data_IF_533063744199
#
_entry.id   IF_533063744199
#
_cell.length_a   1.000
_cell.length_b   1.000
_cell.length_c   1.000
_cell.angle_alpha   90.00
_cell.angle_beta   90.00
_cell.angle_gamma   90.00
#
_symmetry.space_group_name_H-M   'P 1'
#
loop_
_entity.id
_entity.type
_entity.pdbx_description
1 polymer ?
#
# COMPACT_ATOMS: atom_id res chain seq x y z
N UNK A 1 -2.28 -10.29 31.76
CA UNK A 1 -2.98 -11.68 31.62
C UNK A 1 -4.35 -11.70 30.88
N UNK A 2 -3.84 -12.49 29.89
CA UNK A 2 -4.79 -13.33 29.27
C UNK A 2 -4.80 -14.46 28.41
N UNK A 3 -4.30 -15.39 28.10
CA UNK A 3 -4.12 -16.15 27.60
C UNK A 3 -2.54 -16.57 27.42
N UNK A 4 -1.82 -17.81 28.46
CA UNK A 4 -0.40 -18.50 28.72
C UNK A 4 0.13 -18.49 27.14
N UNK A 5 0.61 -17.66 26.33
CA UNK A 5 1.75 -18.55 25.27
C UNK A 5 2.90 -18.98 25.86
N UNK A 6 2.85 -20.03 26.02
CA UNK A 6 4.05 -21.10 26.99
C UNK A 6 5.34 -20.23 25.86
N UNK A 7 6.51 -19.76 26.24
CA UNK A 7 7.39 -19.49 25.11
C UNK A 7 8.25 -20.50 24.77
N UNK A 8 8.22 -20.13 23.22
CA UNK A 8 9.00 -21.22 22.37
C UNK A 8 10.11 -21.45 22.44
N UNK A 9 11.51 -22.28 22.63
CA UNK A 9 12.39 -22.82 22.98
C UNK A 9 12.90 -22.15 21.64
N UNK A 10 13.88 -21.28 21.81
CA UNK A 10 14.47 -20.11 20.72
C UNK A 10 16.07 -19.56 21.14
N UNK A 11 16.91 -19.88 20.11
CA UNK A 11 18.09 -18.57 20.72
C UNK A 11 18.36 -17.25 19.87
N UNK A 12 18.48 -16.83 20.53
CA UNK A 12 18.27 -14.93 19.84
C UNK A 12 19.92 -14.52 20.30
N UNK A 13 20.10 -14.04 18.85
CA UNK A 13 21.62 -13.73 19.20
C UNK A 13 20.99 -11.80 18.50
N UNK A 14 21.68 -10.82 19.21
CA UNK A 14 21.83 -9.44 18.61
C UNK A 14 23.73 -8.92 18.75
N UNK A 15 23.48 -8.40 17.29
CA UNK A 15 24.37 -7.87 16.71
C UNK A 15 24.12 -6.42 16.52
N UNK A 16 25.02 -5.82 17.00
CA UNK A 16 25.00 -4.26 17.05
C UNK A 16 26.25 -3.67 15.89
N UNK A 17 26.24 -3.46 14.45
CA UNK A 17 27.43 -3.77 13.54
C UNK A 17 27.40 -1.66 14.14
N UNK A 18 28.83 -1.36 14.50
CA UNK A 18 28.88 -0.13 14.68
C UNK A 18 29.49 1.19 14.05
N UNK A 19 29.86 0.65 12.52
CA UNK A 19 30.14 1.10 11.32
C UNK A 19 28.47 2.23 10.29
N UNK A 20 27.76 0.86 10.55
CA UNK A 20 26.72 1.49 10.31
C UNK A 20 25.29 1.33 10.90
N UNK A 21 25.67 1.59 12.32
CA UNK A 21 24.63 2.05 13.58
C UNK A 21 23.23 0.99 13.51
N UNK A 22 23.28 -0.53 12.95
CA UNK A 22 22.25 -1.17 12.81
C UNK A 22 22.59 -1.99 14.08
N UNK A 23 21.42 -3.04 14.49
CA UNK A 23 21.03 -3.73 15.39
C UNK A 23 20.77 -5.09 14.44
N UNK A 24 20.97 -6.00 14.62
CA UNK A 24 20.23 -7.52 13.65
C UNK A 24 20.27 -8.56 14.69
N UNK A 25 18.92 -8.62 14.59
CA UNK A 25 18.12 -9.78 15.56
C UNK A 25 18.06 -11.06 15.09
N UNK A 26 18.79 -11.77 15.34
CA UNK A 26 19.17 -13.22 14.38
C UNK A 26 18.03 -14.25 16.07
N UNK A 27 16.82 -15.11 15.58
CA UNK A 27 16.29 -15.74 15.84
C UNK A 27 16.29 -17.48 15.09
N UNK A 28 16.87 -18.28 16.02
CA UNK A 28 16.70 -19.54 15.41
C UNK A 28 15.41 -20.55 16.28
N UNK A 29 14.77 -20.83 15.48
CA UNK A 29 13.29 -21.54 15.80
C UNK A 29 14.00 -22.85 15.58
N UNK A 30 13.80 -23.71 16.36
CA UNK A 30 14.11 -25.14 16.13
C UNK A 30 12.76 -26.21 15.69
N UNK A 31 11.52 -25.65 15.13
CA UNK A 31 10.69 -26.13 14.74
C UNK A 31 9.77 -25.79 13.53
N UNK A 32 9.32 -26.61 12.78
CA UNK A 32 8.47 -25.73 12.02
C UNK A 32 6.69 -25.45 12.52
N UNK A 33 6.30 -24.09 11.58
CA UNK A 33 5.41 -23.96 12.44
C UNK A 33 5.03 -22.63 12.15
N UNK A 34 4.11 -22.01 12.34
CA UNK A 34 3.81 -20.21 12.52
C UNK A 34 4.19 -19.77 14.03
N UNK A 35 4.50 -18.78 14.15
CA UNK A 35 5.02 -18.50 15.42
C UNK A 35 5.06 -16.84 15.75
N UNK A 36 4.43 -16.14 16.55
CA UNK A 36 3.79 -15.01 17.08
C UNK A 36 5.18 -14.46 17.54
N UNK A 37 5.96 -13.31 17.30
CA UNK A 37 7.21 -12.72 17.85
C UNK A 37 6.64 -11.21 18.13
N UNK A 38 7.02 -10.75 19.49
CA UNK A 38 7.06 -9.10 19.53
C UNK A 38 8.04 -8.98 20.10
N UNK A 39 8.77 -7.76 19.48
CA UNK A 39 9.92 -7.18 19.90
C UNK A 39 10.11 -5.92 20.64
N UNK A 40 10.55 -6.09 21.68
CA UNK A 40 10.10 -4.90 22.86
C UNK A 40 11.40 -4.02 23.10
N UNK A 41 11.60 -2.88 23.40
CA UNK A 41 12.79 -1.91 24.25
C UNK A 41 12.25 -1.51 25.40
N UNK A 42 12.63 -1.04 26.50
CA UNK A 42 12.07 -1.04 27.90
C UNK A 42 10.81 -0.89 27.65
N UNK A 43 9.82 -2.29 27.80
CA UNK A 43 8.58 -2.86 27.72
C UNK A 43 7.80 -2.08 26.42
N UNK A 44 8.44 -0.78 25.90
CA UNK A 44 7.41 -0.78 24.63
C UNK A 44 8.01 -1.41 23.47
N UNK A 45 6.61 -2.20 22.67
CA UNK A 45 6.85 -2.92 21.60
C UNK A 45 7.34 -1.78 20.75
N UNK A 46 8.40 -2.07 19.84
CA UNK A 46 9.15 -1.41 18.86
C UNK A 46 7.81 -1.44 17.28
N UNK A 47 8.10 -0.71 16.76
CA UNK A 47 7.34 -0.50 15.55
C UNK A 47 8.12 -1.39 14.71
N UNK A 48 6.60 -2.20 13.90
CA UNK A 48 6.85 -3.39 13.08
C UNK A 48 7.38 -4.82 14.24
N UNK A 49 7.48 -4.13 15.53
CA UNK A 49 7.77 -5.19 16.78
C UNK A 49 6.86 -5.99 16.83
N UNK A 50 5.87 -6.48 16.17
CA UNK A 50 4.57 -7.08 16.26
C UNK A 50 4.57 -7.96 15.34
N UNK A 51 5.06 -9.13 14.76
CA UNK A 51 4.51 -10.01 13.69
C UNK A 51 4.77 -11.84 13.85
N UNK A 52 4.05 -12.55 12.62
CA UNK A 52 4.43 -13.61 12.74
C UNK A 52 5.85 -13.86 11.63
N UNK A 53 6.02 -15.43 12.47
CA UNK A 53 7.23 -16.11 11.93
C UNK A 53 6.90 -17.39 11.12
N UNK A 54 7.16 -17.67 9.98
CA UNK A 54 6.41 -18.39 9.34
C UNK A 54 8.28 -19.73 9.34
N UNK A 55 8.01 -20.79 9.65
CA UNK A 55 9.14 -21.53 9.43
C UNK A 55 8.77 -23.08 9.01
N UNK A 56 9.53 -23.34 7.77
CA UNK A 56 9.03 -23.97 6.22
C UNK A 56 9.59 -25.44 6.67
N UNK A 57 9.51 -26.58 6.31
CA UNK A 57 9.84 -28.01 6.14
C UNK A 57 11.07 -27.43 4.98
N UNK A 58 12.00 -28.36 4.98
CA UNK A 58 13.06 -28.51 3.66
C UNK A 58 12.27 -28.93 1.93
N UNK A 59 10.63 -29.53 2.52
CA UNK A 59 10.10 -29.28 0.78
C UNK A 59 9.45 -28.52 0.74
N UNK A 60 8.62 -27.44 1.66
CA UNK A 60 8.15 -26.34 1.52
C UNK A 60 9.25 -25.74 1.26
N UNK A 61 9.75 -25.52 1.67
CA UNK A 61 10.91 -23.76 1.40
C UNK A 61 11.07 -24.25 -0.17
N UNK A 62 11.95 -25.87 -0.84
CA UNK A 62 11.70 -26.20 -1.92
C UNK A 62 10.90 -25.83 -2.94
N UNK A 63 9.72 -26.00 -2.74
CA UNK A 63 8.46 -25.83 -3.20
C UNK A 63 8.24 -24.28 -3.59
N UNK A 64 8.78 -23.72 -2.69
CA UNK A 64 8.20 -21.92 -2.73
C UNK A 64 9.36 -21.22 -3.38
N UNK A 65 10.93 -22.00 -3.02
CA UNK A 65 11.88 -21.58 -4.68
C UNK A 65 11.23 -21.72 -6.01
N UNK A 66 11.02 -22.52 -6.51
CA UNK A 66 10.49 -23.46 -7.33
C UNK A 66 9.18 -22.36 -7.80
N UNK A 67 8.34 -22.11 -6.97
CA UNK A 67 7.12 -21.36 -7.54
C UNK A 67 7.88 -19.74 -7.67
N UNK A 68 8.28 -19.42 -7.21
CA UNK A 68 9.73 -17.46 -7.21
C UNK A 68 10.27 -18.01 -8.34
N UNK A 69 10.65 -18.84 -8.70
CA UNK A 69 11.85 -19.05 -9.63
C UNK A 69 11.20 -19.59 -11.47
N UNK A 70 9.82 -19.90 -11.06
CA UNK A 70 9.42 -20.27 -12.98
C UNK A 70 8.65 -18.90 -13.08
N UNK A 71 9.05 -19.00 -14.77
CA UNK A 71 8.55 -17.75 -15.13
C UNK A 71 6.66 -18.18 -15.78
N UNK A 72 6.07 -19.64 -15.65
CA UNK A 72 5.17 -19.52 -15.80
C UNK A 72 4.26 -19.76 -14.73
N UNK A 73 3.70 -18.65 -14.37
CA UNK A 73 2.98 -18.32 -12.97
C UNK A 73 1.40 -18.93 -12.96
N UNK A 74 1.39 -19.85 -13.02
CA UNK A 74 0.13 -21.08 -12.93
C UNK A 74 0.33 -22.14 -11.87
N UNK A 75 0.39 -21.35 -10.27
CA UNK A 75 0.91 -21.55 -8.94
C UNK A 75 -0.51 -21.54 -8.26
N UNK A 76 -0.90 -22.84 -7.89
CA UNK A 76 -1.93 -23.11 -7.55
C UNK A 76 -2.47 -24.13 -6.22
N UNK A 77 -2.77 -23.90 -5.20
CA UNK A 77 -3.69 -24.56 -4.26
C UNK A 77 -5.09 -24.88 -3.61
N UNK A 78 -5.05 -25.92 -3.04
CA UNK A 78 -6.67 -26.37 -3.32
C UNK A 78 -7.08 -25.97 -1.57
N UNK A 79 -8.20 -25.24 -1.35
CA UNK A 79 -7.77 -24.79 0.06
C UNK A 79 -9.58 -24.68 0.00
N UNK A 80 -10.09 -24.88 1.29
CA UNK A 80 -11.61 -24.89 1.74
C UNK A 80 -11.93 -23.49 2.38
N UNK A 81 -12.92 -22.78 1.22
CA UNK A 81 -13.74 -21.33 2.00
C UNK A 81 -14.21 -21.55 3.40
N UNK A 82 -14.05 -20.98 3.98
CA UNK A 82 -14.34 -20.59 5.28
C UNK A 82 -15.70 -19.37 5.54
N UNK A 83 -15.10 -18.10 5.52
CA UNK A 83 -15.85 -17.29 5.30
C UNK A 83 -15.49 -16.01 4.06
N UNK A 84 -16.52 -15.32 3.46
CA UNK A 84 -16.23 -14.44 2.47
C UNK A 84 -17.31 -13.55 2.54
N UNK A 85 -17.45 -12.24 1.90
CA UNK A 85 -18.23 -11.33 2.02
C UNK A 85 -18.49 -10.90 3.48
N UNK A 86 -17.58 -11.25 4.86
CA UNK A 86 -18.43 -10.83 6.26
C UNK A 86 -19.15 -12.22 6.31
N UNK A 87 -19.57 -13.06 5.68
CA UNK A 87 -20.17 -14.03 6.03
C UNK A 87 -19.83 -15.60 6.48
N UNK A 88 -19.54 -16.48 7.46
CA UNK A 88 -19.28 -17.20 7.13
C UNK A 88 -20.25 -18.44 6.48
N UNK A 89 -19.94 -19.16 6.08
CA UNK A 89 -20.48 -20.65 5.11
C UNK A 89 -20.81 -21.48 6.01
N UNK A 90 -21.95 -21.57 5.81
CA UNK A 90 -22.96 -23.07 6.40
C UNK A 90 -21.81 -24.34 6.24
N UNK A 91 -21.52 -24.43 5.17
CA UNK A 91 -20.67 -25.61 4.62
C UNK A 91 -19.03 -24.59 4.29
N UNK A 92 -18.13 -25.67 5.06
CA UNK A 92 -16.81 -25.25 3.75
C UNK A 92 -17.10 -25.40 2.11
N UNK A 93 -16.56 -24.20 1.27
CA UNK A 93 -16.53 -24.79 -0.05
C UNK A 93 -14.93 -24.83 -0.99
N UNK A 94 -14.78 -25.98 -1.63
CA UNK A 94 -14.07 -26.30 -2.43
C UNK A 94 -13.57 -25.16 -3.07
N UNK A 95 -11.78 -24.64 -2.67
CA UNK A 95 -11.82 -23.05 -3.82
C UNK A 95 -10.26 -23.97 -3.85
N UNK A 96 -9.76 -22.49 -5.21
CA UNK A 96 -8.97 -22.94 -5.40
C UNK A 96 -7.63 -21.18 -5.39
N UNK A 97 -6.72 -21.49 -4.68
CA UNK A 97 -5.71 -20.26 -4.45
C UNK A 97 -4.59 -20.12 -5.15
N UNK A 98 -4.50 -19.21 -6.54
CA UNK A 98 -4.01 -18.64 -7.57
C UNK A 98 -2.44 -17.47 -6.35
N UNK A 99 -1.87 -17.55 -6.77
CA UNK A 99 -0.48 -17.17 -6.55
C UNK A 99 0.16 -16.51 -7.50
N UNK A 100 0.36 -14.89 -7.62
CA UNK A 100 1.34 -14.91 -8.90
C UNK A 100 2.16 -13.84 -8.32
N UNK A 101 3.00 -12.85 -9.26
CA UNK A 101 3.61 -12.05 -8.79
C UNK A 101 2.77 -10.34 -8.90
N UNK A 102 1.76 -10.49 -8.97
CA UNK A 102 0.60 -9.28 -8.88
C UNK A 102 -0.48 -9.02 -8.15
N UNK A 103 -0.92 -10.97 -7.60
CA UNK A 103 -1.72 -10.84 -6.93
C UNK A 103 -2.02 -12.23 -6.43
N UNK A 104 -2.83 -12.42 -5.00
CA UNK A 104 -3.66 -13.66 -4.91
C UNK A 104 -5.07 -13.53 -5.41
N UNK A 105 -5.59 -14.94 -6.11
CA UNK A 105 -7.07 -15.06 -6.83
C UNK A 105 -7.25 -16.00 -6.09
N UNK A 106 -8.79 -16.13 -5.51
CA UNK A 106 -9.34 -16.89 -5.29
C UNK A 106 -10.46 -17.13 -6.19
N UNK A 107 -10.56 -18.54 -6.58
CA UNK A 107 -11.68 -19.22 -7.76
C UNK A 107 -12.40 -20.24 -7.00
N UNK A 108 -13.58 -20.67 -7.52
CA UNK A 108 -13.79 -21.52 -7.72
C UNK A 108 -14.58 -22.58 -9.46
N UNK A 109 -14.72 -23.91 -9.05
CA UNK A 109 -14.76 -24.11 -10.25
C UNK A 109 -16.64 -24.69 -10.60
N UNK A 110 -17.15 -23.87 -11.15
CA UNK A 110 -18.63 -24.62 -11.54
C UNK A 110 -18.56 -25.77 -12.36
N UNK A 111 -19.32 -26.75 -12.65
CA UNK A 111 -19.83 -27.79 -13.48
C UNK A 111 -17.98 -28.62 -13.34
N UNK A 112 -17.81 -28.12 -12.41
CA UNK A 112 -16.09 -29.05 -12.69
C UNK A 112 -14.77 -28.29 -14.23
N UNK A 113 -15.38 -27.23 -14.29
CA UNK A 113 -14.52 -26.90 -16.05
C UNK A 113 -14.87 -25.48 -16.04
N UNK A 114 -15.86 -24.74 -15.31
CA UNK A 114 -15.89 -23.40 -15.27
C UNK A 114 -15.01 -22.53 -14.50
N UNK A 115 -14.24 -21.81 -14.52
CA UNK A 115 -13.91 -21.24 -13.31
C UNK A 115 -14.02 -19.60 -12.97
N UNK A 116 -14.97 -20.01 -11.85
CA UNK A 116 -15.52 -18.76 -11.24
C UNK A 116 -14.12 -17.91 -10.19
N UNK A 117 -14.06 -16.77 -10.42
CA UNK A 117 -13.03 -15.59 -9.65
C UNK A 117 -14.32 -15.19 -8.66
N UNK A 118 -13.90 -15.71 -7.15
CA UNK A 118 -14.47 -15.23 -5.98
C UNK A 118 -14.24 -13.95 -5.60
N UNK A 119 -12.85 -13.93 -5.17
CA UNK A 119 -11.80 -12.84 -4.63
C UNK A 119 -10.90 -12.78 -5.21
N UNK A 120 -10.05 -11.15 -5.01
CA UNK A 120 -9.03 -11.11 -5.95
C UNK A 120 -8.35 -10.11 -4.82
N UNK A 121 -7.01 -10.19 -4.31
CA UNK A 121 -6.02 -9.46 -3.44
C UNK A 121 -4.94 -8.96 -4.34
N UNK A 122 -4.46 -7.68 -4.35
CA UNK A 122 -3.33 -7.41 -5.14
C UNK A 122 -2.17 -8.13 -3.96
N UNK A 123 -1.03 -8.31 -4.52
CA UNK A 123 0.16 -8.62 -4.10
C UNK A 123 1.08 -7.30 -3.96
N UNK A 124 0.73 -6.59 -2.18
CA UNK A 124 1.01 -5.81 -1.90
C UNK A 124 1.62 -5.33 -0.19
N UNK A 125 2.16 -4.84 0.54
CA UNK A 125 2.32 -4.80 1.54
C UNK A 125 1.22 -4.59 2.70
N UNK A 126 -0.30 -4.23 1.77
CA UNK A 126 -1.50 -3.83 2.90
C UNK A 126 -2.37 -5.43 2.68
N UNK A 127 -1.72 -6.15 2.35
CA UNK A 127 -2.27 -7.30 2.24
C UNK A 127 -1.86 -8.52 3.43
N UNK A 128 -2.27 -8.44 4.40
CA UNK A 128 -1.80 -9.16 5.85
C UNK A 128 -2.81 -10.45 5.35
N UNK A 129 -1.71 -11.32 5.67
CA UNK A 129 -2.24 -12.90 6.49
C UNK A 129 -2.32 -12.67 7.78
N UNK A 130 -3.39 -13.22 8.70
CA UNK A 130 -3.65 -13.61 10.23
C UNK A 130 -4.24 -15.16 10.29
N UNK A 131 -3.10 -15.41 10.75
CA UNK A 131 -2.90 -16.86 11.38
C UNK A 131 -3.69 -17.60 12.46
N UNK A 132 -4.14 -18.57 12.14
CA UNK A 132 -5.10 -19.02 13.73
C UNK A 132 -4.20 -20.28 14.23
N UNK A 133 -4.37 -20.23 15.32
CA UNK A 133 -3.54 -21.90 15.91
C UNK A 133 -4.79 -23.05 14.82
N UNK A 134 -4.04 -23.84 14.95
CA UNK A 134 -4.78 -25.31 14.45
C UNK A 134 -5.59 -25.85 15.49
N UNK A 135 -6.63 -25.76 16.27
CA UNK A 135 -7.32 -25.72 16.44
C UNK A 135 -9.03 -25.60 15.92
N UNK A 136 -9.20 -26.13 14.65
CA UNK A 136 -10.40 -26.01 14.26
C UNK A 136 -10.92 -27.55 13.46
N UNK A 137 -12.26 -27.26 13.50
CA UNK A 137 -13.00 -28.61 13.08
C UNK A 137 -12.47 -29.76 12.37
N UNK A 138 -11.48 -28.44 11.10
CA UNK A 138 -11.12 -29.37 9.88
C UNK A 138 -9.33 -29.89 10.08
N UNK A 139 -9.10 -29.74 11.58
CA UNK A 139 -7.80 -30.36 11.53
C UNK A 139 -6.44 -30.19 10.98
N UNK A 140 -6.57 -28.83 9.69
CA UNK A 140 -5.67 -28.01 9.18
C UNK A 140 -5.73 -26.71 9.44
N UNK A 141 -4.33 -26.28 9.47
CA UNK A 141 -3.71 -24.78 9.31
C UNK A 141 -4.89 -23.45 8.73
N UNK A 142 -5.56 -22.42 9.28
CA UNK A 142 -5.77 -21.72 9.03
C UNK A 142 -5.69 -20.33 8.56
N UNK A 143 -5.87 -19.58 7.84
CA UNK A 143 -5.67 -18.27 7.49
C UNK A 143 -6.76 -17.38 7.24
N UNK A 144 -6.44 -16.36 7.88
CA UNK A 144 -7.57 -14.86 7.00
C UNK A 144 -6.92 -13.69 6.02
N UNK A 145 -6.97 -13.84 4.69
CA UNK A 145 -6.42 -12.91 4.37
C UNK A 145 -7.38 -11.77 4.56
N UNK A 146 -6.51 -10.12 4.42
CA UNK A 146 -7.24 -8.84 4.72
C UNK A 146 -6.24 -8.39 4.25
N UNK A 147 -6.62 -7.15 3.15
CA UNK A 147 -6.36 -6.01 2.50
C UNK A 147 -6.72 -4.83 3.03
N UNK A 148 -7.98 -4.74 3.98
CA UNK A 148 -8.67 -3.22 4.31
C UNK A 148 -9.61 -3.16 3.41
N UNK A 149 -9.41 -3.21 2.19
CA UNK A 149 -10.62 -3.05 1.38
C UNK A 149 -11.65 -3.55 0.86
N UNK A 150 -11.53 -4.97 0.93
CA UNK A 150 -12.69 -5.61 0.69
C UNK A 150 -13.27 -6.98 2.04
N UNK A 151 -14.42 -7.55 2.61
CA UNK A 151 -14.25 -7.64 3.28
C UNK A 151 -13.13 -9.03 3.71
N UNK A 152 -13.13 -9.27 4.90
CA UNK A 152 -11.67 -10.36 5.16
C UNK A 152 -12.46 -12.13 5.12
N UNK A 153 -10.99 -12.59 4.42
CA UNK A 153 -11.46 -14.16 3.66
C UNK A 153 -10.99 -15.02 4.74
N UNK A 154 -11.77 -15.49 4.76
CA UNK A 154 -10.60 -16.86 5.67
C UNK A 154 -11.31 -18.51 5.27
N UNK A 155 -9.48 -19.12 5.27
CA UNK A 155 -9.51 -20.07 4.45
C UNK A 155 -8.66 -21.40 5.22
N UNK A 156 -9.27 -23.15 5.16
CA UNK A 156 -7.92 -23.74 5.77
C UNK A 156 -7.79 -24.44 4.37
N UNK A 157 -6.54 -25.05 4.62
CA UNK A 157 -5.85 -25.66 3.75
C UNK A 157 -4.00 -26.35 4.02
N UNK A 158 -3.90 -27.17 4.24
CA UNK A 158 -2.37 -27.54 4.60
C UNK A 158 -1.06 -27.12 3.51
N UNK A 159 -1.60 -26.02 2.80
CA UNK A 159 -0.49 -25.61 2.50
C UNK A 159 -0.64 -23.92 2.67
N UNK A 160 -1.05 -23.61 3.73
CA UNK A 160 -0.84 -22.29 4.28
C UNK A 160 0.42 -21.64 4.45
N UNK A 161 1.34 -22.52 4.49
CA UNK A 161 2.44 -22.21 5.05
C UNK A 161 3.41 -21.70 3.87
N UNK A 162 3.23 -22.76 2.39
CA UNK A 162 3.58 -22.00 1.40
C UNK A 162 2.89 -21.37 0.84
N UNK A 163 1.72 -21.06 0.72
CA UNK A 163 0.98 -20.01 -0.23
C UNK A 163 1.33 -18.65 1.05
N UNK A 164 1.52 -18.37 2.04
CA UNK A 164 2.21 -17.33 2.65
C UNK A 164 3.19 -16.57 2.30
N UNK A 165 4.41 -18.00 2.19
CA UNK A 165 5.59 -17.64 1.74
C UNK A 165 6.45 -17.40 0.54
N UNK A 166 4.92 -17.91 -0.63
CA UNK A 166 5.03 -17.67 -2.04
C UNK A 166 4.68 -16.40 -1.95
N UNK A 167 3.86 -15.76 -1.53
CA UNK A 167 3.07 -14.66 -1.68
C UNK A 167 3.99 -13.74 -1.32
N UNK A 168 4.88 -13.84 0.23
CA UNK A 168 5.39 -12.65 0.83
C UNK A 168 7.04 -12.46 0.15
N UNK A 169 7.73 -13.59 -0.37
CA UNK A 169 8.69 -13.78 -1.22
C UNK A 169 8.61 -12.84 -2.83
N UNK A 170 7.32 -13.35 -3.34
CA UNK A 170 6.88 -11.94 -4.75
C UNK A 170 6.91 -11.25 -4.17
N UNK A 171 6.31 -10.61 -2.98
CA UNK A 171 6.35 -9.48 -3.02
C UNK A 171 7.46 -8.69 -2.59
N UNK A 172 8.79 -9.07 -1.82
CA UNK A 172 9.85 -9.15 -1.87
C UNK A 172 10.46 -8.65 -3.21
N UNK A 173 10.62 -9.75 -4.46
CA UNK A 173 11.14 -9.69 -5.42
C UNK A 173 9.93 -8.46 -5.90
N UNK A 174 9.41 -8.05 -6.24
CA UNK A 174 8.62 -6.76 -7.04
C UNK A 174 9.48 -5.35 -6.14
N UNK A 175 9.70 -5.60 -4.98
CA UNK A 175 10.20 -4.16 -4.41
C UNK A 175 11.63 -3.83 -4.68
N UNK A 176 12.17 -4.81 -5.63
CA UNK A 176 13.40 -4.54 -6.15
C UNK A 176 14.58 -4.01 -5.63
N UNK A 177 15.63 -5.02 -5.93
CA UNK A 177 17.40 -4.86 -5.38
C UNK A 177 17.75 -3.35 -5.39
N UNK A 178 16.96 -2.75 -4.13
CA UNK A 178 17.88 -1.92 -3.53
C UNK A 178 17.91 -2.19 -1.88
N UNK A 179 19.23 -2.39 -1.66
CA UNK A 179 19.44 -3.66 -0.10
C UNK A 179 19.07 -2.47 1.34
N UNK A 180 17.30 -3.23 1.23
CA UNK A 180 16.77 -3.17 2.44
C UNK A 180 16.71 -4.75 2.45
N UNK A 181 17.19 -5.36 3.05
CA UNK A 181 16.74 -6.77 3.64
C UNK A 181 15.97 -6.94 4.46
N UNK A 182 14.55 -7.20 3.94
CA UNK A 182 13.52 -7.36 5.23
C UNK A 182 13.53 -8.95 4.85
N UNK A 183 14.39 -9.64 5.51
CA UNK A 183 14.67 -11.46 5.43
C UNK A 183 13.84 -11.92 6.28
N UNK A 184 12.87 -11.67 5.69
CA UNK A 184 11.29 -13.01 6.24
C UNK A 184 12.11 -14.24 5.21
N UNK A 185 12.86 -14.60 5.50
CA UNK A 185 12.59 -16.18 5.65
C UNK A 185 14.38 -16.57 6.78
N UNK A 186 14.36 -17.79 7.01
CA UNK A 186 15.16 -18.47 7.75
C UNK A 186 16.08 -19.28 6.47
N UNK A 187 16.97 -19.34 6.39
CA UNK A 187 17.76 -20.37 5.08
C UNK A 187 18.72 -21.50 6.32
N UNK A 188 18.59 -22.24 6.11
CA UNK A 188 19.70 -23.34 6.02
C UNK A 188 19.22 -24.67 6.51
N UNK A 189 18.99 -25.44 5.18
CA UNK A 189 18.99 -26.80 4.84
C UNK A 189 20.01 -27.25 6.40
N UNK A 190 19.91 -27.71 7.58
CA UNK A 190 20.56 -27.58 8.83
C UNK A 190 20.43 -26.85 9.50
N UNK A 191 19.20 -26.45 9.78
CA UNK A 191 19.11 -26.50 11.24
C UNK A 191 19.51 -24.66 12.32
N UNK A 192 19.64 -24.30 11.41
CA UNK A 192 19.98 -22.48 11.96
C UNK A 192 18.85 -21.65 11.14
N UNK A 193 18.07 -20.63 11.83
CA UNK A 193 17.38 -19.80 11.40
C UNK A 193 17.91 -18.45 11.69
N UNK A 194 18.32 -17.41 10.93
CA UNK A 194 18.95 -15.85 11.27
C UNK A 194 17.74 -15.24 10.69
N UNK A 195 16.80 -14.19 11.46
CA UNK A 195 16.56 -13.27 11.64
C UNK A 195 17.18 -11.94 11.34
N UNK A 196 17.15 -11.18 10.51
CA UNK A 196 18.02 -9.63 10.40
C UNK A 196 16.46 -8.61 10.28
N UNK A 197 16.64 -7.86 11.24
CA UNK A 197 15.99 -6.66 11.53
C UNK A 197 16.73 -5.40 10.73
N UNK A 198 16.61 -4.87 9.72
CA UNK A 198 17.78 -3.69 9.11
C UNK A 198 17.02 -2.63 8.94
N UNK A 199 17.68 -1.78 9.76
CA UNK A 199 17.28 -0.17 9.87
C UNK A 199 17.99 0.31 8.96
N UNK A 200 17.79 1.29 7.93
CA UNK A 200 17.99 2.41 6.41
C UNK A 200 19.58 2.35 6.20
N UNK A 201 20.32 2.06 5.60
CA UNK A 201 21.94 2.69 5.04
C UNK A 201 21.54 3.75 4.39
N UNK A 202 22.26 4.99 4.72
CA UNK A 202 22.76 6.00 3.84
C UNK A 202 23.57 5.62 2.38
N UNK A 203 23.54 5.86 1.23
CA UNK A 203 24.30 6.32 0.26
C UNK A 203 24.19 6.43 -1.36
N UNK A 204 23.23 7.85 -1.89
CA UNK A 204 23.19 8.24 -3.07
C UNK A 204 23.73 9.58 -3.20
N UNK A 205 24.18 10.89 -2.05
CA UNK A 205 23.64 11.89 -1.89
C UNK A 205 25.05 12.52 -3.16
N UNK A 206 26.57 12.12 -2.46
CA UNK A 206 28.00 12.25 -2.55
C UNK A 206 28.26 12.92 -4.44
N UNK A 207 27.34 12.34 -5.38
CA UNK A 207 27.96 12.75 -6.40
C UNK A 207 27.43 13.65 -7.34
N UNK A 208 26.06 13.96 -7.05
CA UNK A 208 25.21 15.02 -7.92
C UNK A 208 26.14 16.94 -7.58
N UNK A 209 26.65 16.90 -6.53
CA UNK A 209 26.92 17.88 -6.25
C UNK A 209 28.26 18.46 -6.18
N UNK A 210 28.98 17.77 -6.76
CA UNK A 210 30.76 18.20 -6.43
C UNK A 210 31.03 18.91 -7.95
N UNK A 211 29.71 20.19 -8.22
CA UNK A 211 30.28 20.99 -9.16
C UNK A 211 29.55 22.37 -8.66
N UNK A 212 30.20 23.54 -8.27
CA UNK A 212 30.67 24.78 -8.31
C UNK A 212 30.40 25.71 -6.85
N UNK A 213 31.48 25.82 -6.69
CA UNK A 213 31.69 27.16 -5.74
C UNK A 213 32.32 26.30 -4.04
N UNK A 214 33.88 26.66 -4.20
CA UNK A 214 34.30 26.65 -2.88
C UNK A 214 33.75 27.88 -1.97
N UNK A 215 33.97 27.64 -0.72
CA UNK A 215 33.51 28.70 0.29
C UNK A 215 32.56 29.17 0.52
N UNK A 216 31.10 28.45 0.50
CA UNK A 216 29.46 29.00 0.78
C UNK A 216 29.14 27.47 1.77
N UNK A 217 28.37 28.59 2.64
CA UNK A 217 27.29 27.43 3.48
C UNK A 217 26.37 26.45 2.95
N UNK A 218 26.56 25.10 2.73
CA UNK A 218 25.67 24.41 1.51
C UNK A 218 25.35 23.72 2.35
N UNK A 219 24.95 24.37 3.49
CA UNK A 219 23.37 23.65 3.89
C UNK A 219 22.16 24.71 3.85
N UNK A 220 22.72 26.44 3.51
CA UNK A 220 21.60 27.11 3.41
C UNK A 220 21.19 26.85 1.87
N UNK A 221 22.28 26.97 0.62
CA UNK A 221 22.27 26.68 -0.32
C UNK A 221 21.06 25.68 -0.57
N UNK A 222 21.65 23.95 -0.43
CA UNK A 222 20.91 23.11 -0.24
C UNK A 222 18.96 23.05 0.43
N UNK A 223 19.29 24.08 1.61
CA UNK A 223 17.56 24.24 1.80
C UNK A 223 16.81 25.00 0.76
N UNK A 224 17.54 26.22 0.60
CA UNK A 224 16.89 27.50 -0.56
C UNK A 224 16.44 26.46 -2.02
N UNK A 225 17.29 25.84 -2.09
CA UNK A 225 17.28 24.63 -3.48
C UNK A 225 16.09 24.14 -3.49
N UNK A 226 15.77 23.20 -2.48
CA UNK A 226 14.82 22.07 -1.93
C UNK A 226 13.54 22.98 -2.03
N UNK A 227 12.95 24.16 -1.33
CA UNK A 227 12.59 24.92 -0.92
C UNK A 227 11.27 25.54 -2.42
N UNK A 228 12.54 26.39 -3.53
CA UNK A 228 12.68 26.81 -4.64
C UNK A 228 12.18 25.56 -5.64
N UNK A 229 12.83 24.32 -5.59
CA UNK A 229 12.05 23.18 -6.10
C UNK A 229 10.93 22.79 -5.95
N UNK A 230 10.49 22.48 -4.34
CA UNK A 230 8.79 22.60 -4.41
C UNK A 230 8.03 22.97 -5.07
N UNK A 231 8.94 24.89 -4.49
CA UNK A 231 7.59 25.82 -5.18
C UNK A 231 7.54 25.44 -6.67
N UNK A 232 8.65 25.59 -7.32
CA UNK A 232 8.51 24.98 -8.60
C UNK A 232 7.32 23.99 -9.39
N UNK A 233 7.30 22.96 -8.48
CA UNK A 233 6.64 21.54 -8.98
C UNK A 233 5.40 21.29 -8.00
N UNK A 234 5.01 22.51 -6.96
CA UNK A 234 3.99 21.97 -6.20
C UNK A 234 2.91 23.18 -5.92
N UNK A 235 3.69 24.34 -6.68
CA UNK A 235 2.42 25.20 -6.84
C UNK A 235 1.78 25.08 -7.76
N UNK A 236 0.12 25.49 -7.39
CA UNK A 236 -0.95 25.03 -8.18
C UNK A 236 -0.82 26.30 -9.49
N UNK A 237 0.05 27.39 -9.81
CA UNK A 237 0.54 28.17 -10.52
C UNK A 237 1.10 27.77 -11.89
N UNK A 238 1.60 26.87 -11.22
CA UNK A 238 2.96 26.25 -12.34
C UNK A 238 1.99 25.19 -12.82
N UNK A 239 0.70 24.40 -12.75
CA UNK A 239 -0.15 23.90 -13.49
C UNK A 239 0.26 22.51 -13.22
N UNK A 240 1.43 21.83 -12.77
CA UNK A 240 2.04 20.57 -12.57
C UNK A 240 0.55 19.69 -11.47
N UNK A 241 0.78 20.68 -10.80
CA UNK A 241 -0.22 19.98 -9.54
C UNK A 241 -1.48 21.43 -9.55
N UNK A 242 -2.84 21.16 -9.05
CA UNK A 242 -3.82 22.06 -8.80
C UNK A 242 -4.28 21.92 -7.72
N UNK A 243 -5.50 23.21 -7.53
CA UNK A 243 -6.25 23.25 -6.11
C UNK A 243 -7.41 22.91 -6.60
N UNK A 244 -8.43 22.11 -6.26
CA UNK A 244 -9.78 22.06 -6.47
C UNK A 244 -10.65 23.14 -6.47
N UNK A 245 -10.31 24.07 -5.75
CA UNK A 245 -10.78 25.73 -5.57
C UNK A 245 -9.65 27.03 -6.27
N UNK A 246 -9.86 27.68 -6.36
CA UNK A 246 -9.04 29.12 -7.02
C UNK A 246 -8.46 29.60 -5.64
N UNK A 247 -8.74 29.34 -4.32
CA UNK A 247 -8.24 29.83 -2.93
C UNK A 247 -6.42 29.30 -3.25
N UNK A 248 -5.48 30.08 -3.49
CA UNK A 248 -4.22 30.12 -3.45
C UNK A 248 -3.42 29.10 -1.99
N UNK A 249 -4.38 29.02 -1.14
CA UNK A 249 -4.03 28.50 0.82
C UNK A 249 -4.95 26.64 0.46
N UNK A 250 -6.03 26.47 -0.86
CA UNK A 250 -6.02 25.32 -1.41
C UNK A 250 -5.09 24.18 -1.52
N UNK A 251 -5.66 23.21 -0.84
CA UNK A 251 -4.66 21.75 -1.21
C UNK A 251 -4.46 21.50 -2.43
N UNK A 252 -3.23 21.03 -2.86
CA UNK A 252 -3.07 20.65 -4.63
C UNK A 252 -3.19 19.50 -4.61
N UNK A 253 -3.57 18.95 -5.84
CA UNK A 253 -3.70 17.43 -5.96
C UNK A 253 -2.95 17.54 -7.64
N UNK A 254 -2.48 16.28 -8.34
CA UNK A 254 -2.05 16.47 -9.40
C UNK A 254 -2.97 16.63 -10.75
N UNK A 255 -2.82 17.61 -11.73
CA UNK A 255 -3.51 17.97 -12.79
C UNK A 255 -3.52 17.27 -14.00
N UNK A 256 -4.76 16.75 -14.17
CA UNK A 256 -5.04 15.82 -15.03
C UNK A 256 -5.40 16.28 -16.45
N UNK A 257 -5.73 17.75 -16.16
CA UNK A 257 -5.37 19.27 -17.33
C UNK A 257 -3.98 20.10 -17.32
N UNK A 258 -3.10 19.94 -17.07
CA UNK A 258 -2.19 20.12 -17.16
C UNK A 258 -1.39 20.65 -18.22
N UNK A 259 -1.02 21.67 -18.44
CA UNK A 259 -0.11 22.11 -19.93
C UNK A 259 0.19 20.79 -20.72
N UNK A 260 0.53 21.20 -22.07
CA UNK A 260 1.12 19.77 -23.16
C UNK A 260 2.30 19.93 -22.76
N UNK A 261 3.16 20.95 -22.87
CA UNK A 261 5.07 21.01 -21.89
C UNK A 261 5.03 20.22 -20.84
N UNK A 262 4.00 20.33 -19.77
CA UNK A 262 4.21 19.54 -18.50
C UNK A 262 4.23 17.70 -18.99
N UNK A 263 4.77 17.04 -19.10
CA UNK A 263 4.54 15.61 -19.36
C UNK A 263 4.97 14.50 -17.72
N UNK A 264 4.55 13.07 -17.90
CA UNK A 264 4.49 12.67 -16.81
C UNK A 264 5.58 12.13 -16.65
N UNK A 265 6.67 12.45 -17.22
CA UNK A 265 8.29 12.48 -16.23
C UNK A 265 8.22 13.72 -15.29
N UNK A 266 7.72 14.52 -15.24
CA UNK A 266 7.58 15.49 -14.10
C UNK A 266 6.96 15.64 -12.87
N UNK A 267 6.10 14.38 -13.07
CA UNK A 267 6.04 13.80 -11.66
C UNK A 267 6.82 13.06 -11.22
N UNK A 268 7.34 11.79 -11.89
CA UNK A 268 8.65 10.99 -11.54
C UNK A 268 9.73 12.03 -10.84
N UNK A 269 10.32 13.00 -11.70
CA UNK A 269 11.00 13.94 -11.16
C UNK A 269 10.15 14.89 -9.54
N UNK A 270 9.17 15.25 -9.28
CA UNK A 270 8.15 15.04 -8.05
C UNK A 270 8.12 14.19 -7.23
N UNK A 271 7.99 12.97 -7.54
CA UNK A 271 8.28 12.04 -6.31
C UNK A 271 9.67 11.97 -6.13
N UNK A 272 11.23 11.70 -6.94
CA UNK A 272 12.20 11.49 -6.60
C UNK A 272 12.27 12.78 -5.54
N UNK A 273 12.00 13.99 -6.07
CA UNK A 273 12.27 15.56 -5.00
C UNK A 273 11.59 14.98 -3.54
N UNK A 274 10.10 14.64 -3.57
CA UNK A 274 10.07 14.40 -2.11
C UNK A 274 10.74 13.18 -1.82
N UNK A 275 11.13 11.83 -1.92
CA UNK A 275 11.63 10.81 -1.65
C UNK A 275 13.11 11.65 -1.32
N UNK A 276 13.51 12.30 -1.83
CA UNK A 276 15.04 12.84 -0.99
C UNK A 276 14.98 13.63 -0.29
N UNK A 277 13.65 14.67 0.10
CA UNK A 277 13.08 15.04 1.39
C UNK A 277 13.22 14.33 2.52
N UNK A 278 12.12 13.22 2.12
CA UNK A 278 12.07 12.59 3.02
C UNK A 278 13.53 11.74 4.00
N UNK A 279 14.40 11.01 1.91
CA UNK A 279 15.51 10.13 2.93
C UNK A 279 16.30 11.34 3.66
N UNK A 280 16.85 12.80 3.09
CA UNK A 280 17.50 13.58 3.92
C UNK A 280 17.20 13.42 5.49
N UNK A 281 15.76 14.07 5.55
CA UNK A 281 14.96 14.13 6.76
C UNK A 281 15.47 12.96 7.70
N UNK A 282 15.96 11.46 7.06
CA UNK A 282 15.82 10.39 8.14
C UNK A 282 17.27 10.53 7.97
N UNK A 283 18.16 11.68 8.30
CA UNK A 283 19.89 11.17 8.40
C UNK A 283 20.25 12.27 9.62
N UNK A 284 18.86 12.53 10.35
CA UNK A 284 19.13 13.67 11.44
C UNK A 284 18.68 14.85 11.71
N UNK A 285 18.39 15.28 12.21
CA UNK A 285 17.84 17.48 12.17
C UNK A 285 18.68 17.99 11.47
N UNK A 286 19.77 18.07 11.67
CA UNK A 286 20.75 18.61 10.79
C UNK A 286 20.37 18.82 9.09
N UNK A 287 20.07 17.73 8.16
CA UNK A 287 19.62 17.48 7.33
C UNK A 287 18.22 17.33 6.79
N UNK A 288 17.15 18.13 7.99
CA UNK A 288 15.93 17.96 7.72
C UNK A 288 15.80 18.86 6.65
N UNK A 289 14.85 18.42 5.68
CA UNK A 289 14.39 18.95 4.50
C UNK A 289 12.73 19.04 4.35
N UNK A 290 12.11 20.35 4.35
CA UNK A 290 10.83 19.88 4.17
C UNK A 290 10.36 20.31 3.17
N UNK A 291 8.90 19.18 2.51
CA UNK A 291 8.78 19.08 1.42
C UNK A 291 7.66 20.53 1.89
N UNK A 292 7.82 21.39 0.86
CA UNK A 292 6.76 22.84 0.92
C UNK A 292 5.35 22.64 -0.08
N UNK A 293 4.77 21.75 0.31
CA UNK A 293 3.32 21.27 -0.80
C UNK A 293 2.84 20.93 0.15
N UNK A 294 1.43 21.74 0.40
CA UNK A 294 0.20 21.39 1.16
C UNK A 294 -0.70 20.31 0.37
N UNK A 295 -0.62 18.79 0.46
CA UNK A 295 -1.13 17.88 -0.65
C UNK A 295 -2.60 17.52 0.11
N UNK A 296 -3.34 17.44 -1.28
CA UNK A 296 -4.49 17.12 -0.47
C UNK A 296 -4.73 15.43 0.26
N UNK A 297 -5.40 15.22 0.98
CA UNK A 297 -5.55 14.04 1.59
C UNK A 297 -5.40 12.50 1.02
N UNK A 298 -6.62 12.57 0.04
CA UNK A 298 -6.82 11.65 -1.23
C UNK A 298 -5.39 11.44 -1.88
N UNK A 299 -4.58 12.39 -2.39
CA UNK A 299 -2.99 12.15 -2.86
C UNK A 299 -2.49 11.80 -1.80
N UNK A 300 -2.43 11.68 -0.59
CA UNK A 300 -1.79 11.24 0.36
C UNK A 300 -1.75 9.78 0.88
N UNK A 301 -3.22 9.73 0.90
CA UNK A 301 -3.97 8.42 0.89
C UNK A 301 -3.46 7.21 -0.21
N UNK A 302 -3.50 8.16 -1.38
CA UNK A 302 -3.34 7.13 -2.63
C UNK A 302 -1.60 6.63 -2.60
N UNK A 303 -0.83 7.89 -1.70
CA UNK A 303 0.57 7.07 -1.71
C UNK A 303 1.15 6.38 -0.79
N UNK A 304 -0.18 5.41 0.01
CA UNK A 304 0.46 4.76 1.04
C UNK A 304 -0.38 3.72 1.13
N UNK A 305 -1.07 3.67 -0.59
CA UNK A 305 -2.30 2.51 -1.22
C UNK A 305 -3.39 2.71 -0.74
N UNK A 306 -3.72 3.56 0.19
CA UNK A 306 -5.34 3.44 0.41
C UNK A 306 -6.50 3.48 -0.49
N UNK A 307 -7.75 3.49 -1.14
CA UNK A 307 -8.83 3.69 -1.29
C UNK A 307 -8.97 5.15 -1.19
N UNK A 308 -9.19 5.83 -2.14
CA UNK A 308 -10.23 6.76 -1.74
C UNK A 308 -11.91 6.81 -1.68
N UNK A 309 -12.38 7.36 -0.35
CA UNK A 309 -14.01 7.51 -0.66
C UNK A 309 -14.50 9.09 -0.51
N UNK A 310 -15.39 8.86 -0.38
CA UNK A 310 -16.44 10.69 -0.83
C UNK A 310 -16.16 11.22 0.54
N UNK A 311 -15.33 10.84 1.75
CA UNK A 311 -15.31 11.59 2.91
C UNK A 311 -13.70 12.53 2.15
N UNK A 312 -12.93 12.28 1.51
CA UNK A 312 -11.97 13.11 1.76
C UNK A 312 -12.37 14.53 0.56
N UNK A 313 -13.33 14.00 0.25
CA UNK A 313 -13.57 15.91 -0.74
C UNK A 313 -14.03 17.01 0.13
N UNK A 314 -14.50 16.40 1.57
CA UNK A 314 -14.41 17.54 2.88
C UNK A 314 -13.49 18.56 2.99
N UNK A 315 -12.15 17.43 3.17
CA UNK A 315 -10.67 18.58 2.87
C UNK A 315 -10.21 18.86 1.80
N UNK A 316 -10.35 17.92 0.55
CA UNK A 316 -10.04 18.48 -0.89
C UNK A 316 -10.46 19.01 -1.88
N UNK A 317 -12.05 19.12 -1.67
CA UNK A 317 -12.87 19.83 -2.59
C UNK A 317 -14.25 20.19 -1.59
N UNK A 318 -13.76 21.09 -0.43
CA UNK A 318 -14.89 21.39 0.23
C UNK A 318 -16.39 21.96 -0.11
N UNK A 319 -16.15 22.63 -1.60
CA UNK A 319 -17.58 23.23 -2.00
C UNK A 319 -18.07 22.09 -3.09
N UNK A 320 -17.87 20.99 -3.52
CA UNK A 320 -18.04 19.80 -4.18
C UNK A 320 -19.09 19.03 -3.03
N UNK A 321 -17.96 18.98 -1.91
CA UNK A 321 -18.46 18.67 -0.62
C UNK A 321 -20.00 19.01 -0.03
N UNK A 322 -20.12 20.24 -0.43
CA UNK A 322 -21.52 20.88 0.60
C UNK A 322 -22.28 20.95 -0.91
N UNK A 323 -21.94 21.31 -1.75
CA UNK A 323 -23.24 21.31 -2.93
C UNK A 323 -23.48 19.65 -3.35
N UNK A 324 -22.65 19.07 -3.72
CA UNK A 324 -23.22 17.84 -4.17
C UNK A 324 -23.19 16.57 -3.08
N UNK A 325 -22.26 16.24 -2.33
CA UNK A 325 -21.63 15.32 -2.09
C UNK A 325 -23.08 15.38 -0.59
N UNK A 326 -22.77 16.43 0.61
CA UNK A 326 -23.37 16.25 1.75
C UNK A 326 -24.97 16.29 1.41
N UNK A 327 -25.41 16.88 0.17
CA UNK A 327 -26.85 16.78 -0.51
C UNK A 327 -27.19 15.87 -0.56
N UNK A 328 -26.65 15.08 -1.78
CA UNK A 328 -27.10 13.13 -1.95
C UNK A 328 -26.87 12.61 -0.14
N UNK A 329 -25.93 12.81 0.68
CA UNK A 329 -26.14 11.98 2.21
C UNK A 329 -27.11 12.43 3.00
N UNK A 330 -27.59 13.74 3.08
CA UNK A 330 -28.42 14.31 4.17
C UNK A 330 -30.10 14.21 3.17
N UNK A 331 -30.11 14.00 2.20
CA UNK A 331 -31.82 14.09 1.15
C UNK A 331 -32.23 12.47 1.01
N UNK A 332 -33.10 12.66 0.48
CA UNK A 332 -33.53 11.35 -0.42
C UNK A 332 -33.65 11.68 -1.56
N UNK A 333 -32.85 10.22 -2.28
CA UNK A 333 -32.61 10.38 -3.60
C UNK A 333 -33.60 9.46 -4.49
N UNK A 334 -34.42 8.18 -4.14
CA UNK A 334 -35.22 7.72 -4.72
C UNK A 334 -36.27 8.63 -5.92
N UNK A 335 -36.08 9.96 -5.67
CA UNK A 335 -37.10 10.80 -6.86
C UNK A 335 -36.01 11.34 -7.44
N UNK A 336 -34.67 11.23 -7.49
CA UNK A 336 -33.67 12.16 -8.09
C UNK A 336 -33.59 11.16 -9.50
N UNK A 337 -33.20 11.75 -10.76
CA UNK A 337 -32.81 10.75 -11.61
C UNK A 337 -31.41 10.88 -12.21
N UNK A 338 -30.70 10.44 -10.75
CA UNK A 338 -29.26 10.00 -10.73
C UNK A 338 -28.55 9.07 -11.25
N UNK A 339 -27.83 8.85 -12.07
CA UNK A 339 -27.20 7.42 -12.33
C UNK A 339 -25.89 7.36 -11.99
N UNK A 340 -25.53 6.28 -12.08
CA UNK A 340 -23.91 6.06 -12.11
C UNK A 340 -22.46 6.90 -13.24
N UNK A 341 -22.94 7.90 -13.29
CA UNK A 341 -22.45 8.63 -14.52
C UNK A 341 -22.19 9.54 -14.39
N UNK A 342 -20.74 10.28 -13.85
CA UNK A 342 -20.34 12.11 -13.98
C UNK A 342 -20.22 12.66 -15.08
N UNK A 343 -20.82 13.72 -15.09
CA UNK A 343 -21.20 14.30 -16.36
C UNK A 343 -19.92 15.75 -16.05
N UNK A 344 -19.83 16.10 -17.44
CA UNK A 344 -19.06 17.22 -17.30
C UNK A 344 -19.56 18.22 -18.26
N UNK A 345 -19.91 19.69 -17.80
CA UNK A 345 -20.28 20.93 -18.82
C UNK A 345 -19.75 21.82 -18.85
N UNK A 346 -19.69 22.38 -19.96
CA UNK A 346 -19.04 24.04 -20.45
C UNK A 346 -19.94 25.10 -19.29
N UNK A 347 -19.24 25.86 -19.71
CA UNK A 347 -19.46 27.41 -19.18
C UNK A 347 -20.83 27.21 -19.73
N UNK A 348 -21.47 26.75 -20.65
CA UNK A 348 -22.41 27.29 -21.94
C UNK A 348 -23.70 26.40 -21.53
N UNK A 349 -23.75 25.60 -20.58
CA UNK A 349 -24.66 23.91 -20.28
C UNK A 349 -24.08 22.94 -21.10
N UNK A 350 -23.31 22.95 -21.75
CA UNK A 350 -23.19 22.06 -23.11
C UNK A 350 -22.61 20.53 -22.79
N UNK A 351 -22.55 19.81 -22.74
CA UNK A 351 -21.92 18.07 -21.85
C UNK A 351 -20.74 18.06 -22.63
N UNK A 352 -20.12 18.17 -22.06
CA UNK A 352 -18.81 17.87 -22.59
C UNK A 352 -18.24 16.26 -22.74
N UNK A 353 -18.40 15.61 -21.63
CA UNK A 353 -17.85 14.48 -21.35
C UNK A 353 -18.87 13.59 -20.22
N UNK A 354 -19.31 12.53 -20.41
CA UNK A 354 -20.15 11.88 -19.53
C UNK A 354 -19.13 10.16 -19.06
N UNK A 355 -18.96 10.30 -17.74
CA UNK A 355 -18.17 9.43 -17.51
C UNK A 355 -18.83 8.12 -16.68
N UNK A 356 -18.61 6.79 -17.17
CA UNK A 356 -19.57 5.61 -16.66
C UNK A 356 -18.61 5.32 -14.86
N UNK A 357 -19.66 5.80 -13.50
CA UNK A 357 -18.65 5.62 -12.79
C UNK A 357 -18.24 3.74 -12.17
N UNK A 358 -19.35 3.07 -12.71
CA UNK A 358 -19.37 1.52 -12.73
C UNK A 358 -19.02 1.06 -14.16
N UNK A 359 -19.17 0.21 -14.60
CA UNK A 359 -19.30 -0.71 -15.77
C UNK A 359 -21.35 -0.61 -16.08
N UNK A 360 -21.57 -0.17 -16.91
CA UNK A 360 -23.38 0.10 -17.23
C UNK A 360 -24.00 1.01 -16.11
N UNK A 361 -22.78 1.97 -16.18
CA UNK A 361 -23.29 3.53 -14.84
C UNK A 361 -24.72 3.88 -15.62
N UNK A 362 -24.48 4.17 -16.70
CA UNK A 362 -25.63 4.71 -17.71
C UNK A 362 -27.33 4.60 -17.02
N UNK A 363 -27.39 3.07 -16.91
CA UNK A 363 -28.38 2.02 -16.78
C UNK A 363 -28.77 2.34 -15.25
N UNK A 364 -28.18 2.23 -14.31
CA UNK A 364 -27.82 1.98 -12.52
C UNK A 364 -28.37 3.32 -12.65
N UNK A 365 -29.59 3.16 -12.18
CA UNK A 365 -29.99 4.62 -10.89
C UNK A 365 -29.91 4.25 -9.68
N UNK A 366 -29.26 5.41 -8.82
CA UNK A 366 -28.93 5.79 -7.30
C UNK A 366 -29.73 5.61 -7.53
N UNK A 367 -30.22 4.83 -5.62
CA UNK A 367 -31.23 4.73 -5.05
C UNK A 367 -30.83 5.55 -3.19
N UNK A 368 -31.58 5.39 -2.13
CA UNK A 368 -31.13 5.71 -1.03
C UNK A 368 -30.14 4.04 -0.27
N UNK A 369 -30.72 3.14 -1.73
CA UNK A 369 -29.57 1.69 -0.67
C UNK A 369 -28.35 2.07 -1.01
N UNK A 370 -27.76 2.71 -2.51
CA UNK A 370 -26.46 2.84 -3.82
C UNK A 370 -25.63 3.75 -3.54
N UNK A 371 -26.54 5.03 -2.72
CA UNK A 371 -26.06 6.23 -2.68
C UNK A 371 -24.64 6.06 -1.98
N UNK A 372 -24.41 5.65 -1.12
CA UNK A 372 -22.71 5.74 -0.84
C UNK A 372 -22.15 4.77 -1.37
N UNK A 373 -22.51 3.66 -2.54
CA UNK A 373 -21.74 3.68 -3.60
C UNK A 373 -21.54 4.35 -4.87
N UNK A 374 -22.25 5.29 -4.86
CA UNK A 374 -22.41 6.19 -5.83
C UNK A 374 -21.46 7.31 -5.50
N UNK A 375 -21.24 7.64 -4.39
CA UNK A 375 -19.98 8.47 -3.96
C UNK A 375 -18.86 8.13 -3.78
N UNK A 376 -18.54 6.82 -3.57
CA UNK A 376 -17.29 6.45 -3.07
C UNK A 376 -16.94 6.15 -4.78
N UNK A 377 -17.63 5.84 -5.60
CA UNK A 377 -17.24 5.46 -7.15
C UNK A 377 -16.91 6.79 -8.21
N UNK A 378 -17.46 8.25 -7.53
CA UNK A 378 -17.40 9.45 -7.60
C UNK A 378 -16.32 9.86 -7.31
N UNK A 379 -15.67 9.62 -6.01
CA UNK A 379 -14.55 9.78 -5.15
C UNK A 379 -13.22 8.91 -5.69
N UNK A 380 -13.17 7.86 -6.27
CA UNK A 380 -12.85 6.91 -6.92
C UNK A 380 -12.51 7.74 -8.37
N UNK A 381 -13.32 8.23 -9.19
CA UNK A 381 -12.83 8.67 -10.31
C UNK A 381 -12.54 10.11 -10.77
N UNK A 382 -12.90 11.09 -9.80
CA UNK A 382 -12.37 12.24 -9.41
C UNK A 382 -11.14 12.64 -8.47
N UNK A 383 -10.84 11.75 -7.45
CA UNK A 383 -9.50 11.86 -6.86
C UNK A 383 -8.82 11.14 -7.27
N UNK A 384 -8.90 9.81 -7.96
CA UNK A 384 -7.39 8.75 -8.22
C UNK A 384 -7.58 8.24 -9.72
N UNK A 385 -8.61 7.75 -10.49
CA UNK A 385 -8.72 7.41 -11.68
C UNK A 385 -8.96 8.46 -12.52
N UNK A 386 -8.82 10.00 -12.01
CA UNK A 386 -8.76 10.83 -13.03
C UNK A 386 -7.43 11.19 -13.39
N UNK A 387 -6.64 10.45 -12.30
CA UNK A 387 -4.96 11.17 -11.99
C UNK A 387 -3.91 10.25 -12.46
N UNK A 388 -4.64 8.70 -12.11
CA UNK A 388 -4.13 7.43 -12.46
C UNK A 388 -2.52 7.78 -13.08
N UNK A 389 -1.86 8.14 -14.28
CA UNK A 389 -0.92 8.15 -14.77
C UNK A 389 0.24 8.72 -14.12
N UNK A 390 -0.45 10.06 -13.43
CA UNK A 390 0.42 11.28 -12.69
C UNK A 390 0.51 10.50 -11.68
N UNK A 391 -0.02 9.66 -11.17
CA UNK A 391 0.44 8.91 -9.61
C UNK A 391 1.06 7.98 -9.71
N UNK A 392 0.69 7.12 -10.95
CA UNK A 392 2.08 6.02 -11.18
C UNK A 392 3.26 6.64 -11.18
N UNK A 393 3.67 7.68 -12.11
CA UNK A 393 5.18 8.17 -12.37
C UNK A 393 5.56 8.52 -11.24
N UNK A 394 4.69 9.68 -10.23
CA UNK A 394 4.93 10.00 -9.10
C UNK A 394 5.47 9.01 -8.16
N UNK A 395 4.97 8.10 -7.89
CA UNK A 395 5.03 6.85 -7.32
C UNK A 395 6.46 6.26 -7.50
N UNK A 396 6.77 6.25 -9.00
CA UNK A 396 8.02 5.59 -9.61
C UNK A 396 9.11 6.16 -8.97
N UNK A 397 9.14 7.57 -9.35
CA UNK A 397 10.26 8.95 -9.21
C UNK A 397 10.30 8.68 -6.87
N UNK A 398 9.08 8.55 -6.18
CA UNK A 398 9.35 8.55 -5.05
C UNK A 398 10.18 7.17 -4.78
N UNK A 399 9.39 6.13 -5.36
CA UNK A 399 10.17 4.62 -4.79
C UNK A 399 11.68 4.20 -5.25
N UNK A 400 12.05 5.22 -6.28
CA UNK A 400 13.79 5.14 -6.14
C UNK A 400 14.34 5.39 -4.82
N UNK A 401 13.69 6.04 -4.38
CA UNK A 401 14.51 6.42 -2.70
C UNK A 401 14.04 6.01 -1.43
N UNK A 402 12.84 5.66 -1.68
CA UNK A 402 11.88 5.40 -0.06
C UNK A 402 10.62 3.85 -1.05
N UNK A 403 10.78 3.53 -0.53
CA UNK A 403 10.12 1.90 -0.89
C UNK A 403 9.14 1.46 -0.27
N UNK A 404 7.97 1.75 -1.33
CA UNK A 404 6.48 1.72 -1.10
C UNK A 404 5.85 1.15 0.57
N UNK A 405 7.05 0.13 0.93
CA UNK A 405 6.47 -0.67 2.30
C UNK A 405 6.55 0.97 3.49
N UNK A 406 7.76 1.62 3.41
CA UNK A 406 8.04 2.20 4.20
C UNK A 406 6.77 3.51 5.10
N UNK A 407 6.26 3.94 3.38
CA UNK A 407 5.04 5.13 3.97
C UNK A 407 4.23 4.52 4.13
N UNK A 408 3.39 3.49 3.67
CA UNK A 408 1.97 2.76 4.41
C UNK A 408 2.11 2.15 5.77
N UNK A 409 3.13 2.95 6.91
CA UNK A 409 3.04 2.51 8.50
C UNK A 409 2.01 3.73 8.49
N UNK A 410 2.55 4.99 7.79
CA UNK A 410 1.96 5.96 8.17
C UNK A 410 0.19 6.39 7.93
N UNK A 411 -0.30 7.20 8.41
CA UNK A 411 -1.99 7.64 7.84
C UNK A 411 -1.76 9.20 7.37
N UNK A 412 -2.98 10.09 6.73
CA UNK A 412 -2.11 10.58 5.75
C UNK A 412 -1.90 11.76 6.34
N UNK A 413 -2.55 12.19 7.70
CA UNK A 413 -2.48 13.21 8.59
C UNK A 413 -0.99 13.32 8.94
N UNK A 414 -0.30 12.14 9.78
CA UNK A 414 1.19 11.77 9.78
C UNK A 414 2.48 11.79 8.74
N UNK A 415 1.76 11.49 7.90
CA UNK A 415 2.51 11.73 6.44
C UNK A 415 2.74 13.23 6.19
N UNK A 416 1.84 13.60 6.29
CA UNK A 416 2.07 15.52 6.18
C UNK A 416 2.80 16.38 7.00
N UNK A 417 2.92 15.53 8.54
CA UNK A 417 3.67 15.84 9.43
C UNK A 417 2.90 17.63 10.14
N UNK A 418 2.70 16.96 11.30
CA UNK A 418 1.90 17.93 12.19
C UNK A 418 3.02 19.16 12.63
N UNK A 419 3.14 20.30 11.69
CA UNK A 419 4.71 21.46 12.43
C UNK A 419 3.43 21.79 13.76
#
# INVERSE_FOLDING_TARGET
MIGSVKPVPSKVNLEYDEMTHRISLQVQLPTEGCYHATVSYHGLILNNGDFDIIVLSNSDASLVHKNVATKNHNIWYEARLISIHGEKLPKPKKVFCYVSPKQLTIKEFLLKFIPKRLVTFRLCPSTKFHFSSNNNQYNQPSFVVDDGCQPKVELVTKDRNVIAATFTHFLLKNIGSVTIYFSFLPYLAHSKATLQIISLSKNLSQYWFQQKLDSLDWGGVRREWFELTCAALFDARNGLFAGFSENQQALVHPNPRRPSNLKLKHYEFAGRIVGKCLYESALGGSYRQLVRARFTRSFLAQLIGLRVHYKYFEQDDPDLYLTKVKYILEHDVDDMELYFVEEEYDQYGQLLKAVELVPGGTKIRVTNQTKLQYLDALAQYRLANSVREEMEHFLKGLNELIPDNLLSIFDENELEGRT
#
